data_IF_405844888024
#
_entry.id   IF_405844888024
#
_cell.length_a   1.000
_cell.length_b   1.000
_cell.length_c   1.000
_cell.angle_alpha   90.00
_cell.angle_beta   90.00
_cell.angle_gamma   90.00
#
_symmetry.space_group_name_H-M   'P 1'
#
loop_
_entity.id
_entity.type
_entity.pdbx_description
1 polymer ?
#
# COMPACT_ATOMS: atom_id res chain seq x y z
N UNK A 1 -8.92 37.08 8.18
CA UNK A 1 -8.77 35.80 8.48
C UNK A 1 -8.17 35.62 7.24
N UNK A 2 -6.92 34.69 7.17
CA UNK A 2 -5.75 33.94 6.38
C UNK A 2 -6.78 32.98 5.66
N UNK A 3 -6.44 33.23 4.37
CA UNK A 3 -7.06 32.33 3.46
C UNK A 3 -6.74 30.49 3.54
N UNK A 4 -5.75 30.32 4.69
CA UNK A 4 -5.72 28.95 5.08
C UNK A 4 -6.82 28.91 6.48
N UNK A 5 -7.04 29.54 7.57
CA UNK A 5 -8.23 29.43 8.08
C UNK A 5 -9.01 29.25 7.93
N UNK A 6 -9.85 30.06 6.53
CA UNK A 6 -10.98 29.36 6.34
C UNK A 6 -10.84 28.58 5.44
N UNK A 7 -9.86 27.62 5.06
CA UNK A 7 -10.32 26.80 4.43
C UNK A 7 -10.09 25.19 5.54
N UNK A 8 -9.08 25.67 6.50
CA UNK A 8 -8.59 24.54 7.14
C UNK A 8 -9.09 24.80 8.97
N UNK A 9 -9.38 25.68 8.89
CA UNK A 9 -10.47 25.96 10.53
C UNK A 9 -9.22 25.72 11.64
N UNK A 10 -7.23 26.68 11.73
CA UNK A 10 -6.27 25.86 12.13
C UNK A 10 -6.70 26.21 13.69
N UNK A 11 -7.46 27.31 14.16
CA UNK A 11 -7.40 27.70 15.30
C UNK A 11 -8.57 26.55 16.05
N UNK A 12 -9.84 26.54 15.39
CA UNK A 12 -10.88 25.34 15.69
C UNK A 12 -9.98 23.83 16.18
N UNK A 13 -8.90 23.59 14.86
CA UNK A 13 -7.97 22.28 16.06
C UNK A 13 -6.77 22.67 16.39
N UNK A 14 -6.47 23.45 17.27
CA UNK A 14 -5.80 24.04 18.32
C UNK A 14 -4.11 24.18 17.26
N UNK A 15 -3.94 24.30 16.31
CA UNK A 15 -2.71 24.29 15.37
C UNK A 15 -2.24 25.57 15.04
N UNK A 16 -1.09 25.58 14.40
CA UNK A 16 -0.70 26.80 13.46
C UNK A 16 -0.43 26.45 12.17
N UNK A 17 -0.32 27.54 11.01
CA UNK A 17 0.25 27.49 9.68
C UNK A 17 1.62 26.30 10.32
N UNK A 18 2.63 26.93 11.04
CA UNK A 18 4.47 26.56 11.17
C UNK A 18 3.87 25.21 11.59
N UNK A 19 3.11 24.89 12.33
CA UNK A 19 2.73 22.78 12.88
C UNK A 19 2.58 22.63 11.46
N UNK A 20 1.41 22.51 11.04
CA UNK A 20 0.97 22.08 9.90
C UNK A 20 2.00 22.02 8.57
N UNK A 21 2.96 22.92 8.43
CA UNK A 21 4.03 22.69 7.59
C UNK A 21 5.05 22.04 7.84
N UNK A 22 5.46 22.00 9.50
CA UNK A 22 6.48 20.98 10.13
C UNK A 22 5.96 19.78 9.57
N UNK A 23 4.59 19.57 9.70
CA UNK A 23 3.71 17.94 10.06
C UNK A 23 4.08 17.60 8.53
N UNK A 24 3.77 18.34 7.65
CA UNK A 24 3.64 17.93 6.04
C UNK A 24 4.74 17.40 5.91
N UNK A 25 5.64 18.01 5.68
CA UNK A 25 7.35 18.02 5.68
C UNK A 25 7.53 16.33 6.19
N UNK A 26 7.24 16.78 7.21
CA UNK A 26 7.48 14.92 8.78
C UNK A 26 6.94 13.84 7.88
N UNK A 27 5.63 13.66 7.63
CA UNK A 27 4.76 13.21 6.68
C UNK A 27 5.28 12.73 5.00
N UNK A 28 5.98 13.93 4.35
CA UNK A 28 5.96 13.65 3.22
C UNK A 28 7.58 12.50 3.40
N UNK A 29 8.70 13.14 4.08
CA UNK A 29 9.72 12.10 4.58
C UNK A 29 9.99 11.14 5.02
N UNK A 30 8.84 10.79 5.73
CA UNK A 30 8.79 8.86 6.10
C UNK A 30 8.05 8.37 5.04
N UNK A 31 6.79 8.97 3.90
CA UNK A 31 6.19 7.95 3.01
C UNK A 31 6.94 8.38 1.57
N UNK A 32 8.17 9.35 1.36
CA UNK A 32 8.55 9.70 0.17
C UNK A 32 9.49 8.46 -0.24
N UNK A 33 9.89 7.34 0.03
CA UNK A 33 10.24 6.11 -0.06
C UNK A 33 9.44 5.38 -1.58
N UNK A 34 7.92 5.82 -1.60
CA UNK A 34 7.15 5.24 -2.41
C UNK A 34 7.33 6.02 -3.79
N UNK A 35 8.57 6.80 -3.95
CA UNK A 35 8.87 7.50 -5.66
C UNK A 35 10.14 6.60 -5.42
N UNK A 36 10.52 5.85 -5.11
CA UNK A 36 11.87 4.86 -5.37
C UNK A 36 10.75 3.25 -5.83
N UNK A 37 10.97 3.09 -4.80
CA UNK A 37 9.83 1.60 -4.57
C UNK A 37 8.80 1.16 -5.39
N UNK A 38 7.71 2.14 -5.82
CA UNK A 38 6.69 1.66 -6.34
C UNK A 38 7.03 1.88 -8.18
N UNK A 39 7.79 2.52 -8.91
CA UNK A 39 8.28 2.59 -9.89
C UNK A 39 9.09 0.96 -10.22
N UNK A 40 9.85 0.68 -9.16
CA UNK A 40 10.33 -0.33 -9.63
C UNK A 40 9.60 -1.80 -9.31
N UNK A 41 8.62 -1.95 -8.43
CA UNK A 41 7.91 -2.28 -8.42
C UNK A 41 6.84 -2.68 -9.47
N UNK A 42 6.55 -1.93 -10.02
CA UNK A 42 5.65 -2.16 -11.18
C UNK A 42 6.56 -1.92 -12.32
N UNK A 43 7.88 -1.00 -12.80
CA UNK A 43 8.55 -2.01 -13.69
C UNK A 43 8.94 -3.02 -14.11
N UNK A 44 8.92 -4.08 -13.16
CA UNK A 44 8.72 -5.68 -13.35
C UNK A 44 8.03 -5.83 -14.41
N UNK A 45 6.70 -5.46 -14.32
CA UNK A 45 5.72 -5.54 -15.22
C UNK A 45 5.57 -5.28 -16.79
N UNK A 46 7.28 -4.54 -17.20
CA UNK A 46 6.71 -4.03 -17.89
C UNK A 46 6.36 -3.24 -18.34
N UNK A 47 5.77 -1.99 -17.83
CA UNK A 47 5.41 -0.63 -17.33
C UNK A 47 6.86 0.16 -17.47
N UNK A 48 6.82 1.36 -18.25
CA UNK A 48 7.47 2.07 -18.09
C UNK A 48 8.12 2.67 -16.76
N UNK A 49 9.35 2.72 -16.04
CA UNK A 49 9.41 3.26 -14.90
C UNK A 49 9.67 4.95 -15.08
N UNK A 50 10.11 5.52 -15.97
CA UNK A 50 10.06 7.11 -15.64
C UNK A 50 8.56 7.57 -15.32
N UNK A 51 7.47 7.14 -16.62
CA UNK A 51 6.46 7.13 -16.22
C UNK A 51 5.41 6.71 -15.31
N UNK A 52 5.90 5.86 -14.34
CA UNK A 52 5.20 5.44 -13.27
C UNK A 52 5.85 6.00 -12.49
N UNK A 53 7.24 6.81 -12.41
CA UNK A 53 7.22 7.30 -11.22
C UNK A 53 6.84 8.33 -11.58
N UNK A 54 6.60 9.65 -12.34
CA UNK A 54 5.59 10.57 -12.33
C UNK A 54 4.17 10.31 -12.14
N UNK A 55 3.49 9.21 -12.88
CA UNK A 55 1.85 8.63 -12.04
C UNK A 55 2.03 8.61 -10.90
N UNK A 56 3.32 8.21 -9.80
CA UNK A 56 3.20 7.92 -8.52
C UNK A 56 3.08 9.31 -7.64
N UNK A 57 4.14 10.15 -8.36
CA UNK A 57 4.45 11.68 -7.75
C UNK A 57 2.88 12.25 -7.90
N UNK A 58 2.46 11.93 -9.13
CA UNK A 58 1.03 12.63 -9.63
C UNK A 58 -0.05 12.12 -8.91
N UNK A 59 -0.55 10.97 -8.27
CA UNK A 59 -1.35 10.34 -7.88
C UNK A 59 -1.06 10.56 -6.56
N UNK A 60 -0.17 10.25 -5.68
CA UNK A 60 0.11 10.73 -4.39
C UNK A 60 0.00 12.52 -3.96
N UNK A 61 -0.26 13.39 -5.21
CA UNK A 61 -0.26 14.59 -4.91
C UNK A 61 -1.86 14.88 -5.05
N UNK A 62 -2.35 14.56 -6.12
CA UNK A 62 -3.91 14.75 -6.29
C UNK A 62 -4.56 13.78 -5.00
N UNK A 63 -4.36 12.53 -4.33
CA UNK A 63 -5.01 12.00 -3.38
C UNK A 63 -4.87 12.86 -2.15
N UNK A 64 -3.63 13.56 -2.04
CA UNK A 64 -3.31 13.81 -0.85
C UNK A 64 -4.06 15.52 -0.88
N UNK A 65 -3.96 16.06 -2.14
CA UNK A 65 -4.72 17.47 -2.34
C UNK A 65 -6.19 17.21 -2.19
N UNK A 66 -6.92 16.27 -2.52
CA UNK A 66 -8.25 15.30 -2.26
C UNK A 66 -8.56 15.59 -1.13
N UNK A 67 -7.84 14.65 -0.25
CA UNK A 67 -8.07 14.26 1.02
C UNK A 67 -8.10 15.37 1.85
N UNK A 68 -6.79 16.53 1.87
CA UNK A 68 -6.97 17.88 2.32
C UNK A 68 -8.09 18.36 2.06
N UNK A 69 -8.39 19.25 1.19
CA UNK A 69 -9.74 19.99 0.50
C UNK A 69 -10.97 19.30 0.89
N UNK A 70 -11.25 18.18 0.42
CA UNK A 70 -12.73 17.25 1.10
C UNK A 70 -12.77 16.93 2.77
N UNK A 71 -11.82 15.97 3.21
CA UNK A 71 -12.20 15.84 4.41
C UNK A 71 -11.38 16.96 5.41
N UNK A 72 -10.48 17.77 5.20
CA UNK A 72 -9.70 18.05 6.15
C UNK A 72 -8.72 17.61 7.16
N UNK A 73 -8.29 16.45 6.63
CA UNK A 73 -7.63 15.44 7.92
C UNK A 73 -5.92 15.73 7.00
N UNK A 74 -5.04 15.27 8.52
CA UNK A 74 -3.99 15.69 8.07
C UNK A 74 -3.01 13.92 7.77
N UNK A 75 -3.39 13.32 6.40
CA UNK A 75 -3.34 12.14 5.80
C UNK A 75 -2.65 12.43 4.45
N UNK A 76 -1.93 11.72 4.23
CA UNK A 76 -1.11 11.86 3.07
C UNK A 76 -1.49 10.59 2.43
N UNK A 77 -1.31 10.47 1.11
CA UNK A 77 -1.96 9.41 -0.06
C UNK A 77 -0.91 8.92 -1.06
N UNK A 78 -0.79 8.10 -1.08
CA UNK A 78 0.44 7.43 -2.49
C UNK A 78 0.14 6.18 -2.56
N UNK A 79 0.55 5.53 -3.83
CA UNK A 79 0.86 3.73 -4.56
C UNK A 79 0.63 3.07 -3.08
N UNK A 80 -0.57 2.01 -2.57
CA UNK A 80 -0.14 0.99 -1.92
C UNK A 80 0.74 -0.06 -1.72
N UNK A 81 1.20 0.12 -0.75
CA UNK A 81 3.05 -1.20 -1.78
C UNK A 81 2.23 -2.77 -1.23
N UNK A 82 1.25 -2.86 -0.40
CA UNK A 82 0.78 -4.22 -0.56
C UNK A 82 -0.68 -4.76 -1.69
N UNK A 83 -1.10 -3.72 -2.52
CA UNK A 83 -1.54 -3.41 -3.58
C UNK A 83 -0.82 -3.60 -5.09
N UNK A 84 0.24 -2.83 -4.43
CA UNK A 84 1.63 -2.78 -6.05
C UNK A 84 2.00 -4.11 -6.17
N UNK A 85 2.41 -5.15 -5.21
CA UNK A 85 2.92 -5.96 -4.88
C UNK A 85 2.19 -7.06 -5.50
N UNK A 86 0.68 -7.14 -5.27
CA UNK A 86 -0.27 -7.38 -5.58
C UNK A 86 -0.40 -7.36 -6.89
N UNK A 87 -0.86 -6.06 -7.42
CA UNK A 87 -0.49 -6.10 -8.93
C UNK A 87 0.58 -6.46 -9.80
N UNK A 88 2.08 -6.24 -9.60
CA UNK A 88 3.00 -6.35 -9.79
C UNK A 88 3.14 -8.13 -10.43
N UNK A 89 2.88 -8.59 -8.74
CA UNK A 89 3.11 -10.19 -8.60
C UNK A 89 2.06 -11.48 -8.77
N UNK A 90 0.86 -10.49 -8.38
CA UNK A 90 0.09 -11.58 -7.96
C UNK A 90 -1.16 -11.29 -9.91
N UNK A 91 -1.31 -10.45 -9.99
CA UNK A 91 -2.48 -10.02 -11.25
C UNK A 91 -1.82 -10.51 -13.13
N UNK A 92 -0.18 -9.14 -12.53
CA UNK A 92 0.24 -9.91 -14.06
C UNK A 92 1.49 -11.04 -14.17
N UNK A 93 2.41 -11.28 -12.77
CA UNK A 93 2.98 -12.28 -12.97
C UNK A 93 2.77 -13.58 -13.11
N UNK A 94 1.79 -14.10 -11.90
CA UNK A 94 1.11 -15.72 -11.09
C UNK A 94 -0.32 -15.23 -12.58
N UNK A 95 -1.13 -14.49 -12.92
CA UNK A 95 -2.20 -14.57 -13.48
C UNK A 95 -2.19 -14.45 -14.88
N UNK A 96 -0.79 -13.88 -15.38
CA UNK A 96 -0.78 -13.34 -16.44
C UNK A 96 -1.08 -12.42 -17.36
N UNK A 97 -1.76 -11.32 -16.70
CA UNK A 97 -2.73 -10.18 -17.08
C UNK A 97 -1.76 -9.56 -17.69
N UNK A 98 -1.80 -8.52 -19.23
CA UNK A 98 -0.97 -7.38 -19.69
C UNK A 98 -1.44 -6.43 -18.45
N UNK A 99 -0.61 -5.72 -18.54
CA UNK A 99 -0.41 -4.50 -16.87
C UNK A 99 -1.86 -3.12 -17.38
N UNK A 100 -1.88 -3.43 -18.69
CA UNK A 100 -2.78 -2.72 -19.26
C UNK A 100 -4.20 -3.11 -18.79
N UNK A 101 -4.94 -4.22 -18.76
CA UNK A 101 -5.99 -4.79 -18.21
C UNK A 101 -5.66 -5.14 -16.52
N UNK A 102 -4.73 -5.27 -16.03
CA UNK A 102 -4.63 -5.03 -14.49
C UNK A 102 -5.02 -3.53 -13.88
N UNK A 103 -4.48 -2.35 -14.90
CA UNK A 103 -4.91 -1.34 -14.40
C UNK A 103 -6.25 -1.05 -14.79
N UNK A 104 -6.69 -1.61 -15.65
CA UNK A 104 -8.33 -1.94 -15.64
C UNK A 104 -9.05 -2.17 -14.68
N UNK A 105 -8.19 -3.31 -13.75
CA UNK A 105 -8.93 -4.32 -12.87
C UNK A 105 -8.88 -3.15 -11.76
N UNK A 106 -8.09 -2.45 -11.28
CA UNK A 106 -7.68 -1.47 -10.44
C UNK A 106 -8.71 -0.28 -10.57
N UNK A 107 -9.09 -0.03 -12.09
CA UNK A 107 -9.92 0.76 -12.29
C UNK A 107 -11.10 0.39 -11.50
N UNK A 108 -11.70 -0.32 -12.19
CA UNK A 108 -12.89 -0.96 -11.98
C UNK A 108 -13.49 -1.18 -10.37
N UNK A 109 -11.93 -1.56 -9.18
CA UNK A 109 -11.91 -1.84 -8.28
C UNK A 109 -12.69 -0.36 -6.99
N UNK A 110 -11.24 0.17 -7.92
CA UNK A 110 -11.70 1.95 -7.28
C UNK A 110 -13.50 2.47 -7.59
N UNK A 111 -14.07 2.17 -8.98
CA UNK A 111 -15.42 2.53 -8.74
C UNK A 111 -16.05 1.69 -8.05
N UNK A 112 -16.51 0.47 -7.47
CA UNK A 112 -16.67 -0.42 -6.98
C UNK A 112 -16.56 0.16 -5.64
N UNK A 113 -15.27 0.85 -5.12
CA UNK A 113 -15.02 0.90 -4.00
C UNK A 113 -15.56 2.17 -3.95
N UNK A 114 -16.04 3.49 -4.77
CA UNK A 114 -16.70 4.51 -4.66
C UNK A 114 -18.22 4.06 -4.84
N UNK A 115 -18.72 3.32 -5.29
CA UNK A 115 -20.06 3.01 -4.90
C UNK A 115 -20.42 2.23 -3.38
N UNK A 116 -19.44 1.56 -3.03
CA UNK A 116 -19.78 0.94 -1.35
C UNK A 116 -19.40 2.03 -0.24
N UNK A 117 -18.74 3.17 -1.12
CA UNK A 117 -18.45 4.22 -0.15
C UNK A 117 -19.69 5.28 -0.11
N UNK A 118 -20.32 5.22 -1.20
CA UNK A 118 -21.37 5.69 -1.40
C UNK A 118 -23.08 5.48 -0.74
N UNK A 119 -22.21 4.01 -1.00
CA UNK A 119 -24.15 3.40 0.10
C UNK A 119 -23.81 3.02 1.44
N UNK A 120 -22.32 3.16 1.83
CA UNK A 120 -22.55 2.93 3.36
C UNK A 120 -22.30 1.43 3.63
N UNK A 121 -22.26 0.51 2.49
CA UNK A 121 -21.79 -0.62 2.24
C UNK A 121 -20.45 -0.92 2.98
N UNK A 122 -19.36 0.04 2.61
CA UNK A 122 -18.11 -0.50 3.23
C UNK A 122 -17.99 -0.50 4.85
N UNK A 123 -19.23 0.33 5.42
CA UNK A 123 -19.33 0.60 6.93
C UNK A 123 -19.42 -0.98 7.36
N UNK A 124 -20.64 -1.86 6.78
CA UNK A 124 -20.90 -2.74 7.05
C UNK A 124 -19.77 -4.51 6.73
N UNK A 125 -19.32 -4.18 5.36
CA UNK A 125 -17.80 -5.09 5.14
C UNK A 125 -16.91 -4.77 6.42
N UNK A 126 -16.52 -3.42 6.83
CA UNK A 126 -15.56 -3.45 7.83
C UNK A 126 -15.78 -4.31 9.27
N UNK A 127 -17.29 -3.78 9.20
CA UNK A 127 -17.71 -4.31 10.85
C UNK A 127 -17.94 -5.88 11.17
N UNK A 128 -18.10 -6.09 9.93
CA UNK A 128 -18.36 -8.25 9.27
C UNK A 128 -17.28 -8.66 9.47
N UNK A 129 -15.89 -8.29 9.59
CA UNK A 129 -14.84 -8.91 9.47
C UNK A 129 -14.46 -9.21 10.31
N UNK A 130 -13.69 -9.99 11.36
CA UNK A 130 -13.11 -10.11 12.59
C UNK A 130 -12.00 -10.03 12.45
N UNK A 131 -11.32 -9.19 13.92
CA UNK A 131 -9.83 -8.37 13.79
C UNK A 131 -8.96 -9.18 13.88
N UNK A 132 -8.82 -10.56 14.39
CA UNK A 132 -8.43 -11.43 13.74
C UNK A 132 -7.58 -11.83 12.24
N UNK A 133 -9.11 -11.91 11.69
CA UNK A 133 -8.64 -11.75 9.56
C UNK A 133 -7.82 -10.59 9.47
N UNK A 134 -8.19 -9.50 10.08
CA UNK A 134 -8.05 -8.36 9.26
C UNK A 134 -6.48 -7.72 9.59
N UNK A 135 -6.13 -8.59 11.12
CA UNK A 135 -4.80 -8.22 11.66
C UNK A 135 -3.91 -9.31 10.61
N UNK A 136 -4.47 -10.09 10.32
CA UNK A 136 -3.62 -11.40 9.87
C UNK A 136 -3.16 -11.35 8.28
N UNK A 137 -4.59 -10.45 7.50
CA UNK A 137 -4.33 -9.57 6.09
C UNK A 137 -2.99 -8.61 6.03
N UNK A 138 -3.06 -7.86 6.83
CA UNK A 138 -2.10 -6.76 7.10
C UNK A 138 -0.96 -7.46 7.25
N UNK A 139 -0.38 -8.20 8.11
CA UNK A 139 0.48 -9.39 8.37
C UNK A 139 0.95 -9.95 7.44
N UNK A 140 0.30 -10.55 6.79
CA UNK A 140 0.52 -11.80 5.42
C UNK A 140 1.32 -10.88 4.52
N UNK A 141 0.28 -9.47 3.90
CA UNK A 141 1.22 -8.52 3.18
C UNK A 141 2.49 -8.04 3.76
N UNK A 142 2.31 -7.80 4.57
CA UNK A 142 3.95 -7.76 5.31
C UNK A 142 4.67 -8.98 4.87
N UNK A 143 4.56 -9.96 6.16
CA UNK A 143 5.79 -10.76 5.08
C UNK A 143 5.46 -11.57 3.54
N UNK A 144 4.37 -11.44 2.89
CA UNK A 144 4.83 -10.97 1.43
C UNK A 144 5.54 -9.93 0.97
N UNK A 145 5.83 -8.93 1.14
CA UNK A 145 6.71 -7.67 0.71
C UNK A 145 7.93 -8.30 1.50
N UNK A 146 8.43 -9.00 2.42
CA UNK A 146 9.43 -9.30 3.15
C UNK A 146 10.65 -10.82 2.25
N UNK A 147 9.41 -11.19 2.00
CA UNK A 147 9.94 -12.25 1.04
C UNK A 147 10.55 -11.61 -0.55
N UNK A 148 10.21 -10.69 -1.20
CA UNK A 148 10.15 -9.94 -2.47
C UNK A 148 11.56 -9.47 -2.22
N UNK A 149 11.54 -8.18 -0.89
CA UNK A 149 12.54 -7.67 -0.44
C UNK A 149 13.81 -9.11 -0.15
N UNK A 150 13.95 -9.52 0.28
CA UNK A 150 14.67 -10.75 0.73
C UNK A 150 15.81 -11.49 -0.48
N UNK A 151 14.64 -11.64 -1.34
CA UNK A 151 14.72 -11.93 -3.04
C UNK A 151 15.60 -10.76 -3.99
N UNK A 152 14.61 -10.01 -3.80
CA UNK A 152 15.72 -8.56 -4.79
C UNK A 152 16.83 -8.14 -4.00
N UNK A 153 17.22 -8.22 -2.88
CA UNK A 153 18.72 -7.93 -2.72
C UNK A 153 19.36 -9.08 -2.41
N UNK A 154 18.93 -10.12 -3.04
CA UNK A 154 19.67 -11.18 -3.37
C UNK A 154 20.17 -12.16 -1.73
N UNK A 155 19.87 -12.01 -0.39
CA UNK A 155 19.51 -12.17 0.66
C UNK A 155 19.57 -13.98 0.45
N UNK A 156 18.00 -14.16 -0.04
CA UNK A 156 17.82 -15.18 -0.82
C UNK A 156 17.38 -15.78 -1.82
N UNK A 157 17.62 -16.88 -2.32
CA UNK A 157 17.89 -17.17 -4.00
C UNK A 157 17.30 -18.79 -4.17
N UNK A 158 16.46 -18.91 -4.62
CA UNK A 158 15.90 -20.08 -5.22
C UNK A 158 16.46 -21.47 -5.32
N UNK A 159 16.19 -22.70 -4.69
CA UNK A 159 16.34 -23.96 -4.70
C UNK A 159 15.65 -24.57 -4.81
N UNK A 160 16.02 -25.42 -5.75
CA UNK A 160 15.09 -26.99 -6.25
C UNK A 160 14.70 -27.56 -5.35
N UNK A 161 15.15 -27.75 -3.95
CA UNK A 161 15.48 -28.96 -3.22
C UNK A 161 14.13 -28.38 -1.71
N UNK A 162 14.60 -27.13 -1.97
CA UNK A 162 14.15 -26.19 -0.72
C UNK A 162 13.27 -24.97 -0.84
N UNK A 163 13.10 -24.93 -1.72
CA UNK A 163 12.41 -23.58 -2.66
C UNK A 163 13.35 -22.42 -2.51
N UNK A 164 13.96 -22.03 -1.41
CA UNK A 164 14.58 -20.70 -1.11
C UNK A 164 15.98 -21.03 -0.27
N UNK A 165 16.92 -20.89 -0.59
CA UNK A 165 17.98 -21.03 0.08
C UNK A 165 19.09 -19.77 0.33
N UNK A 166 20.07 -19.54 1.33
CA UNK A 166 20.57 -18.14 1.64
C UNK A 166 21.42 -17.89 0.23
N UNK A 167 21.34 -17.33 -0.02
CA UNK A 167 22.30 -16.21 -1.29
C UNK A 167 23.69 -15.80 -1.31
N UNK A 168 24.99 -16.00 -1.75
CA UNK A 168 25.77 -15.63 -1.63
C UNK A 168 26.23 -14.27 -0.73
N UNK A 169 26.28 -13.91 0.34
CA UNK A 169 26.33 -13.44 1.42
C UNK A 169 27.84 -11.84 1.26
N UNK A 170 28.48 -13.06 0.17
CA UNK A 170 29.65 -12.14 0.40
C UNK A 170 30.17 -11.14 -0.99
N UNK A 171 28.83 -10.80 -1.70
CA UNK A 171 28.67 -10.15 -2.74
C UNK A 171 28.10 -8.52 -1.93
N UNK A 172 28.23 -7.53 -2.83
CA UNK A 172 28.02 -6.16 -2.35
C UNK A 172 25.98 -5.77 -2.15
N UNK A 173 25.58 -6.12 -2.97
CA UNK A 173 23.80 -5.95 -2.62
C UNK A 173 23.35 -6.73 -2.11
N UNK A 174 23.37 -8.06 -1.12
CA UNK A 174 22.73 -8.39 -0.08
C UNK A 174 23.78 -8.26 1.06
N UNK A 175 24.69 -7.75 1.27
CA UNK A 175 25.65 -6.67 1.91
C UNK A 175 25.09 -5.57 2.58
N UNK A 176 24.87 -4.65 1.48
CA UNK A 176 24.69 -3.30 1.12
C UNK A 176 22.76 -3.52 1.72
N UNK A 177 22.08 -3.86 1.29
CA UNK A 177 21.03 -4.95 1.90
C UNK A 177 20.41 -4.81 3.32
N UNK A 178 21.64 -5.56 3.73
CA UNK A 178 21.24 -6.12 5.19
C UNK A 178 22.20 -4.62 6.28
N UNK A 179 22.92 -4.21 5.53
CA UNK A 179 23.34 -2.77 6.33
C UNK A 179 22.37 -1.76 6.56
N UNK A 180 21.93 -1.39 5.12
CA UNK A 180 20.71 -0.36 5.08
C UNK A 180 19.88 -0.86 5.31
N UNK A 181 18.99 -2.11 6.00
CA UNK A 181 17.99 -2.60 6.89
C UNK A 181 18.67 -2.19 8.32
N UNK A 182 19.47 -2.40 9.08
CA UNK A 182 20.18 -2.37 10.38
C UNK A 182 20.17 -0.25 9.97
N UNK A 183 20.79 -0.08 9.45
CA UNK A 183 20.46 1.84 9.53
C UNK A 183 19.36 2.07 9.72
N UNK A 184 18.73 2.07 8.89
CA UNK A 184 16.97 2.07 9.06
C UNK A 184 16.48 2.24 10.37
N UNK A 185 16.77 0.46 11.19
CA UNK A 185 15.89 0.08 12.10
C UNK A 185 16.88 1.37 13.49
N UNK A 186 18.14 0.87 13.11
CA UNK A 186 18.69 2.66 13.92
C UNK A 186 17.96 3.49 13.99
N UNK A 187 17.87 4.28 13.19
CA UNK A 187 17.66 5.72 12.74
C UNK A 187 16.43 6.02 13.46
N UNK A 188 15.63 4.96 13.39
CA UNK A 188 14.13 4.64 13.37
C UNK A 188 13.77 4.77 15.01
N UNK A 189 14.58 3.62 15.41
CA UNK A 189 15.11 4.04 17.12
C UNK A 189 15.28 4.99 17.48
N UNK A 190 16.00 5.86 17.07
CA UNK A 190 16.28 6.99 17.34
C UNK A 190 15.67 8.05 16.68
N UNK A 191 14.36 7.97 16.40
CA UNK A 191 13.13 8.69 16.15
C UNK A 191 13.75 9.63 15.32
N UNK A 192 14.63 9.60 13.98
CA UNK A 192 15.46 10.03 13.46
C UNK A 192 14.29 10.22 11.80
N UNK A 193 13.62 11.47 11.61
CA UNK A 193 12.19 11.36 10.80
C UNK A 193 13.20 11.27 8.82
N UNK A 194 12.20 10.10 8.60
CA UNK A 194 12.76 10.24 6.89
C UNK A 194 13.79 9.01 7.09
N UNK A 195 13.87 7.82 7.86
CA UNK A 195 14.91 7.20 8.67
C UNK A 195 15.00 6.25 7.30
N UNK A 196 13.51 5.54 6.66
CA UNK A 196 14.34 5.18 5.36
C UNK A 196 14.52 5.80 4.07
N UNK A 197 13.90 6.80 4.56
CA UNK A 197 14.81 7.80 2.74
C UNK A 197 16.19 7.86 2.95
N UNK A 198 16.90 8.45 4.13
CA UNK A 198 17.96 8.37 4.39
C UNK A 198 18.60 6.98 4.46
N UNK A 199 17.65 5.65 4.46
CA UNK A 199 19.11 4.41 4.38
C UNK A 199 19.20 4.03 2.89
N UNK A 200 17.83 4.36 2.28
CA UNK A 200 18.03 3.71 0.95
C UNK A 200 19.10 4.99 -0.09
N UNK A 201 18.95 5.98 0.38
CA UNK A 201 20.10 7.03 -0.20
C UNK A 201 21.56 6.92 0.13
N UNK A 202 21.78 6.07 1.55
CA UNK A 202 22.50 5.63 1.89
C UNK A 202 23.77 4.72 1.19
N UNK A 203 22.76 3.77 1.13
CA UNK A 203 22.17 2.64 0.59
C UNK A 203 22.93 2.90 -1.04
N UNK A 204 22.15 3.54 -1.87
CA UNK A 204 22.45 3.74 -2.96
C UNK A 204 24.04 4.97 -3.04
N UNK A 205 24.01 5.61 -1.95
CA UNK A 205 25.64 6.26 -2.26
C UNK A 205 26.29 5.47 -2.00
N UNK A 206 26.52 4.49 -1.54
CA UNK A 206 27.76 3.22 -1.14
C UNK A 206 27.88 2.51 -2.42
N UNK A 207 26.76 2.01 -3.56
CA UNK A 207 26.66 1.46 -4.23
C UNK A 207 27.08 2.28 -5.41
N UNK A 208 27.29 3.37 -5.39
CA UNK A 208 28.08 4.43 -6.36
C UNK A 208 29.49 4.65 -6.02
N UNK A 209 29.90 4.62 -4.47
CA UNK A 209 30.78 4.52 -4.03
C UNK A 209 31.84 3.06 -4.88
N UNK A 210 30.79 2.10 -4.87
CA UNK A 210 31.30 1.09 -5.30
C UNK A 210 32.08 0.94 -6.68
N UNK A 211 31.10 1.52 -7.57
CA UNK A 211 30.92 1.62 -9.05
C UNK A 211 29.51 0.80 -9.56
N UNK A 212 28.99 0.47 -8.74
CA UNK A 212 27.65 -0.30 -9.13
C UNK A 212 26.10 0.54 -9.65
N UNK A 213 26.05 1.41 -9.11
CA UNK A 213 25.55 3.15 -9.78
C UNK A 213 26.48 3.90 -10.73
N UNK A 214 25.95 4.36 -11.81
CA UNK A 214 26.09 5.43 -12.34
C UNK A 214 25.05 6.63 -12.21
N UNK A 215 26.35 7.75 -12.02
CA UNK A 215 25.66 8.98 -11.39
C UNK A 215 24.79 9.63 -12.74
N UNK A 216 23.51 10.09 -12.68
CA UNK A 216 22.72 10.28 -13.77
C UNK A 216 22.41 11.98 -13.59
N UNK A 217 22.76 12.50 -12.50
CA UNK A 217 22.34 14.02 -12.19
C UNK A 217 21.21 13.81 -11.27
N UNK A 218 21.14 14.78 -10.02
CA UNK A 218 20.12 15.06 -9.39
C UNK A 218 18.91 15.39 -9.47
N UNK A 219 18.62 16.65 -10.71
CA UNK A 219 17.55 17.35 -10.93
C UNK A 219 17.40 17.48 -12.41
N UNK A 220 16.35 17.53 -13.05
CA UNK A 220 15.89 17.38 -14.38
C UNK A 220 14.66 17.59 -14.68
N UNK A 221 14.29 17.74 -15.68
CA UNK A 221 12.20 17.98 -16.02
C UNK A 221 11.72 16.45 -15.85
N UNK A 222 10.78 16.36 -15.85
CA UNK A 222 9.66 14.69 -15.51
C UNK A 222 10.29 14.14 -16.76
N UNK A 223 10.26 13.13 -16.37
CA UNK A 223 10.21 11.86 -17.47
C UNK A 223 8.62 11.82 -18.05
N UNK A 224 8.53 12.16 -19.42
CA UNK A 224 6.92 11.58 -20.20
C UNK A 224 5.85 10.45 -19.70
N UNK A 225 4.47 10.93 -18.88
CA UNK A 225 3.92 10.29 -18.26
C UNK A 225 2.80 9.80 -19.69
N UNK A 226 3.41 10.38 -20.96
CA UNK A 226 2.36 9.16 -21.87
C UNK A 226 2.41 7.53 -21.93
N UNK A 227 3.50 7.07 -21.68
CA UNK A 227 3.59 5.49 -21.83
C UNK A 227 2.29 4.94 -20.50
N UNK A 228 1.99 5.33 -19.72
CA UNK A 228 1.24 4.95 -18.54
C UNK A 228 -0.51 5.55 -18.68
N UNK A 229 -0.12 7.11 -19.02
CA UNK A 229 -1.50 7.75 -19.23
C UNK A 229 -2.58 6.66 -19.99
N UNK A 230 -3.54 6.79 -19.06
CA UNK A 230 -4.50 6.12 -19.67
C UNK A 230 -4.54 4.96 -20.69
N UNK A 231 -3.85 4.24 -20.23
CA UNK A 231 -3.31 3.14 -21.12
C UNK A 231 -4.16 1.63 -20.36
N UNK A 232 -4.80 2.22 -19.86
CA UNK A 232 -5.99 1.09 -19.33
C UNK A 232 -7.30 0.37 -20.47
N UNK A 233 -6.97 -0.88 -20.39
CA UNK A 233 -7.09 -1.63 -21.51
C UNK A 233 -8.65 -2.30 -20.90
N UNK A 234 -9.94 -1.64 -20.77
CA UNK A 234 -10.94 -1.96 -20.57
C UNK A 234 -11.75 -3.26 -21.19
N UNK A 235 -11.78 -2.87 -22.62
CA UNK A 235 -12.17 -3.83 -23.41
C UNK A 235 -11.84 -4.89 -23.53
N UNK A 236 -10.05 -5.12 -23.75
CA UNK A 236 -9.58 -6.90 -23.16
C UNK A 236 -9.66 -7.44 -22.26
N UNK A 237 -9.90 -6.76 -20.82
CA UNK A 237 -10.43 -7.01 -19.24
C UNK A 237 -11.88 -7.99 -19.63
N UNK A 238 -12.56 -7.25 -20.42
CA UNK A 238 -13.96 -7.60 -20.63
C UNK A 238 -14.14 -8.82 -21.56
N UNK A 239 -13.61 -9.23 -23.07
CA UNK A 239 -13.82 -9.65 -24.04
C UNK A 239 -13.04 -10.93 -23.61
N UNK A 240 -13.15 -11.91 -24.46
CA UNK A 240 -12.80 -13.88 -24.01
C UNK A 240 -12.02 -14.17 -24.84
N UNK A 241 -11.74 -13.10 -26.13
CA UNK A 241 -10.50 -13.58 -26.83
C UNK A 241 -9.47 -14.13 -26.71
N UNK A 242 -9.32 -14.84 -26.04
CA UNK A 242 -8.14 -15.23 -25.65
C UNK A 242 -7.15 -14.49 -23.78
N UNK A 243 -8.37 -13.55 -23.70
CA UNK A 243 -8.05 -13.08 -22.31
C UNK A 243 -8.08 -14.22 -21.16
N UNK A 244 -7.98 -14.11 -19.93
CA UNK A 244 -8.35 -14.48 -18.54
C UNK A 244 -9.48 -14.62 -18.28
N UNK A 245 -9.86 -15.95 -17.83
CA UNK A 245 -11.66 -16.17 -17.48
C UNK A 245 -11.93 -15.11 -16.59
N UNK A 246 -13.33 -14.58 -16.48
CA UNK A 246 -14.14 -13.51 -16.17
C UNK A 246 -14.27 -13.96 -14.89
N UNK A 247 -13.76 -15.17 -14.13
CA UNK A 247 -13.56 -15.53 -12.89
C UNK A 247 -12.69 -14.94 -12.51
N UNK A 248 -11.00 -14.79 -13.50
CA UNK A 248 -10.03 -14.51 -12.63
C UNK A 248 -10.35 -13.03 -12.35
N UNK A 249 -10.93 -11.92 -13.47
CA UNK A 249 -11.31 -10.70 -13.10
C UNK A 249 -11.89 -10.68 -12.46
N UNK A 250 -13.10 -11.36 -11.67
CA UNK A 250 -14.31 -10.72 -10.32
C UNK A 250 -13.49 -11.35 -8.96
N UNK A 251 -12.38 -12.14 -8.83
CA UNK A 251 -11.62 -12.06 -7.88
C UNK A 251 -10.52 -11.14 -7.71
N UNK A 252 -9.64 -10.83 -9.06
CA UNK A 252 -8.98 -9.73 -9.00
C UNK A 252 -9.75 -8.98 -8.47
N UNK A 253 -10.31 -8.01 -8.72
CA UNK A 253 -11.24 -6.84 -8.17
C UNK A 253 -11.50 -7.46 -6.77
N UNK A 254 -12.21 -8.21 -6.52
CA UNK A 254 -12.80 -8.26 -4.97
C UNK A 254 -11.60 -8.31 -4.54
N UNK A 255 -10.00 -8.92 -4.55
CA UNK A 255 -9.13 -8.97 -3.75
C UNK A 255 -8.83 -7.47 -3.78
N UNK A 256 -8.54 -6.43 -4.74
CA UNK A 256 -8.11 -5.12 -4.86
C UNK A 256 -8.98 -4.73 -3.66
N UNK A 257 -11.23 -4.78 -4.06
CA UNK A 257 -11.79 -4.15 -3.33
C UNK A 257 -11.36 -4.68 -1.63
N UNK A 258 -10.90 -5.49 -1.14
CA UNK A 258 -10.84 -6.41 0.09
C UNK A 258 -9.76 -5.69 0.75
N UNK A 259 -9.12 -6.10 0.33
CA UNK A 259 -7.27 -5.00 0.88
C UNK A 259 -7.49 -3.91 0.76
N UNK A 260 -8.13 -3.13 0.06
CA UNK A 260 -8.32 -1.91 -0.09
C UNK A 260 -9.17 -1.11 1.22
N UNK A 261 -10.67 -1.92 1.35
CA UNK A 261 -11.41 -1.46 2.41
C UNK A 261 -10.30 -1.96 3.83
N UNK A 262 -10.13 -2.40 3.94
CA UNK A 262 -9.42 -2.90 5.20
C UNK A 262 -8.13 -1.95 5.47
N UNK A 263 -7.35 -1.85 4.39
CA UNK A 263 -5.82 -0.95 4.61
C UNK A 263 -6.27 0.58 4.62
N UNK A 264 -6.91 1.20 3.28
CA UNK A 264 -7.45 2.94 4.15
C UNK A 264 -8.58 2.69 5.25
N UNK A 265 -9.51 1.82 5.83
CA UNK A 265 -10.28 2.21 6.73
C UNK A 265 -9.57 2.33 7.59
N UNK A 266 -8.43 0.80 7.99
CA UNK A 266 -7.40 0.57 9.17
C UNK A 266 -6.74 2.26 9.25
N UNK A 267 -6.11 2.02 8.71
CA UNK A 267 -5.38 3.19 8.45
C UNK A 267 -5.77 4.73 8.62
N UNK A 268 -6.92 5.13 8.22
CA UNK A 268 -7.88 6.48 8.06
C UNK A 268 -7.84 6.20 9.79
N UNK A 269 -8.57 5.50 10.14
CA UNK A 269 -9.21 5.47 11.63
C UNK A 269 -7.79 5.44 12.67
N UNK A 270 -6.63 4.83 11.95
CA UNK A 270 -5.55 4.51 12.99
C UNK A 270 -4.77 6.00 12.91
N UNK A 271 -4.79 6.58 11.94
CA UNK A 271 -3.93 8.18 11.86
C UNK A 271 -5.36 9.16 12.36
N UNK A 272 -6.42 9.41 12.12
CA UNK A 272 -7.54 10.62 13.02
C UNK A 272 -7.68 10.51 13.89
N UNK A 273 -7.81 8.69 14.39
CA UNK A 273 -7.91 8.44 16.06
C UNK A 273 -6.78 8.89 16.95
N UNK A 274 -5.21 8.94 16.36
CA UNK A 274 -3.97 9.47 16.99
C UNK A 274 -4.38 11.09 17.01
N UNK A 275 -4.73 11.52 15.66
CA UNK A 275 -5.16 12.98 15.87
C UNK A 275 -6.05 13.86 17.06
N UNK A 276 -6.80 12.75 17.84
CA UNK A 276 -8.20 12.86 17.92
C UNK A 276 -9.17 13.56 17.50
N UNK A 277 -9.33 13.79 16.38
CA UNK A 277 -10.16 14.30 15.19
C UNK A 277 -11.49 13.61 15.09
N UNK A 278 -11.90 12.01 15.56
CA UNK A 278 -12.99 11.03 15.67
C UNK A 278 -13.81 11.61 16.78
N UNK A 279 -13.42 12.51 17.62
CA UNK A 279 -14.29 12.98 19.09
C UNK A 279 -14.93 14.46 18.44
N UNK A 280 -14.15 15.03 17.88
CA UNK A 280 -14.62 16.11 17.42
C UNK A 280 -15.85 17.08 16.52
N UNK A 281 -16.99 17.09 17.17
CA UNK A 281 -18.38 17.43 16.32
C UNK A 281 -17.89 17.11 14.51
N UNK A 282 -18.97 16.51 14.19
CA UNK A 282 -18.95 16.25 12.52
C UNK A 282 -18.05 15.15 11.99
N UNK A 283 -16.91 14.94 12.72
CA UNK A 283 -15.85 13.63 12.54
C UNK A 283 -16.96 12.47 11.28
N UNK A 284 -17.94 11.96 11.74
CA UNK A 284 -18.25 11.25 10.84
C UNK A 284 -18.51 11.75 10.00
N UNK A 285 -19.02 12.99 9.21
CA UNK A 285 -19.43 13.30 8.30
C UNK A 285 -18.14 13.47 7.26
N UNK A 286 -16.79 13.87 7.98
CA UNK A 286 -15.83 14.46 7.46
C UNK A 286 -14.67 12.64 7.44
N UNK A 287 -15.02 11.58 7.96
CA UNK A 287 -14.70 10.19 7.74
C UNK A 287 -15.34 9.86 6.51
N UNK A 288 -16.15 9.95 6.05
CA UNK A 288 -17.30 10.03 5.08
C UNK A 288 -16.67 10.37 3.61
N UNK A 289 -15.76 11.71 3.62
CA UNK A 289 -15.60 12.68 3.16
C UNK A 289 -14.03 12.19 2.29
N UNK A 290 -13.35 11.69 3.82
CA UNK A 290 -12.08 10.82 3.22
C UNK A 290 -12.32 9.65 2.91
N UNK A 291 -13.15 8.69 2.97
CA UNK A 291 -13.67 7.64 2.15
C UNK A 291 -13.77 7.65 0.49
N UNK A 292 -14.53 8.75 0.24
CA UNK A 292 -14.80 9.21 -0.98
C UNK A 292 -13.48 9.63 -1.39
N UNK A 293 -12.31 10.75 -0.96
CA UNK A 293 -11.24 10.95 -1.68
C UNK A 293 -10.20 9.61 -1.65
N UNK A 294 -10.03 9.15 -0.76
CA UNK A 294 -9.81 7.66 -0.72
C UNK A 294 -10.06 7.04 -2.27
N UNK A 295 -10.97 6.30 -2.44
CA UNK A 295 -11.68 5.73 -3.42
C UNK A 295 -11.56 6.87 -5.26
N UNK A 296 -11.79 7.76 -4.83
CA UNK A 296 -11.04 8.87 -6.18
C UNK A 296 -9.85 9.16 -6.68
N UNK A 297 -8.98 8.92 -5.36
CA UNK A 297 -7.57 8.72 -5.56
C UNK A 297 -6.94 7.23 -6.12
N UNK A 298 -7.91 6.77 -6.21
CA UNK A 298 -7.85 4.95 -6.49
C UNK A 298 -7.89 5.19 -8.25
N UNK A 299 -9.26 5.72 -8.38
CA UNK A 299 -9.77 6.00 -10.39
C UNK A 299 -8.59 6.77 -10.69
N UNK A 300 -8.31 7.59 -10.14
CA UNK A 300 -7.51 8.55 -10.79
C UNK A 300 -6.31 8.11 -10.91
N UNK A 301 -5.55 7.23 -9.90
CA UNK A 301 -3.94 7.09 -10.47
C UNK A 301 -3.99 5.95 -10.78
N UNK A 302 -5.41 5.20 -11.40
CA UNK A 302 -4.91 3.58 -12.46
C UNK A 302 -5.04 3.99 -13.66
N UNK A 303 -5.79 5.62 -13.88
CA UNK A 303 -5.93 6.29 -14.82
C UNK A 303 -4.15 7.16 -15.39
N UNK A 304 -3.68 7.77 -14.29
CA UNK A 304 -2.45 8.26 -14.44
C UNK A 304 -1.52 7.24 -14.83
N UNK A 305 -1.45 5.84 -14.58
CA UNK A 305 -0.63 4.63 -14.76
C UNK A 305 -0.32 4.13 -13.77
N UNK A 306 -0.46 4.07 -12.35
CA UNK A 306 0.03 3.59 -10.96
C UNK A 306 -1.33 2.57 -10.78
N UNK A 307 -0.60 1.39 -9.44
CA UNK A 307 -1.62 0.64 -8.84
C UNK A 307 -2.80 1.91 -8.00
N UNK A 308 -3.29 0.92 -7.01
CA UNK A 308 -4.31 1.33 -5.81
C UNK A 308 -3.13 2.89 -5.19
N UNK A 309 -4.16 3.71 -4.99
CA UNK A 309 -3.10 5.10 -4.15
C UNK A 309 -4.63 5.27 -3.17
N UNK A 310 -3.82 4.85 -1.78
CA UNK A 310 -4.27 5.05 -0.82
C UNK A 310 -3.73 6.18 0.65
N UNK A 311 -4.81 5.80 1.45
CA UNK A 311 -4.09 6.65 2.38
C UNK A 311 -2.95 6.01 3.40
N UNK A 312 -1.80 6.65 3.92
CA UNK A 312 -0.53 6.42 4.27
C UNK A 312 -0.64 6.40 6.00
N UNK A 313 -0.44 5.13 6.74
CA UNK A 313 0.06 4.85 7.74
C UNK A 313 1.18 5.83 8.49
N UNK A 314 2.36 6.59 7.72
CA UNK A 314 3.28 7.44 7.81
C UNK A 314 2.55 8.73 8.15
N UNK A 315 1.32 8.93 7.89
CA UNK A 315 1.22 10.06 8.30
C UNK A 315 0.52 10.10 9.92
N UNK A 316 0.82 9.78 10.48
CA UNK A 316 1.18 9.14 11.68
C UNK A 316 2.12 10.08 12.35
N UNK A 317 3.41 10.14 12.05
CA UNK A 317 4.40 10.86 11.92
C UNK A 317 4.28 12.42 11.80
N UNK A 318 3.62 12.94 11.24
CA UNK A 318 3.04 14.44 11.05
C UNK A 318 1.84 14.86 11.83
N UNK A 319 1.04 13.76 12.52
CA UNK A 319 0.09 13.58 13.52
C UNK A 319 0.71 14.04 14.91
N UNK A 320 2.24 12.97 14.94
CA UNK A 320 3.02 13.54 16.21
C UNK A 320 3.63 14.67 16.30
N UNK A 321 3.77 15.31 15.28
CA UNK A 321 4.55 16.59 15.05
C UNK A 321 3.42 17.64 15.45
N UNK A 322 2.13 17.72 15.80
CA UNK A 322 1.07 18.36 15.79
C UNK A 322 0.03 18.47 14.55
N UNK A 323 0.22 17.71 13.21
CA UNK A 323 -0.84 18.20 12.05
C UNK A 323 -2.30 17.69 12.91
N UNK A 324 -3.23 18.64 12.14
CA UNK A 324 -4.73 18.44 12.50
C UNK A 324 -5.47 18.44 11.61
N UNK A 325 -4.97 19.16 10.30
CA UNK A 325 -5.71 19.61 9.61
C UNK A 325 -5.19 19.01 7.96
N UNK A 326 -6.39 19.39 7.35
CA UNK A 326 -6.31 19.38 5.53
C UNK A 326 -4.59 20.26 5.45
N UNK A 327 -4.25 21.31 6.00
CA UNK A 327 -3.03 21.81 5.48
C UNK A 327 -1.53 20.73 5.29
N UNK A 328 -1.59 20.22 6.02
CA UNK A 328 -0.71 18.95 6.60
C UNK A 328 -0.58 18.29 5.63
N UNK A 329 -2.19 17.81 4.58
CA UNK A 329 -1.97 16.87 3.65
C UNK A 329 -1.31 17.47 2.26
N UNK A 330 -1.94 19.25 1.85
CA UNK A 330 -1.85 19.81 1.33
C UNK A 330 -0.43 19.83 0.56
N UNK A 331 1.02 20.14 2.09
CA UNK A 331 1.82 20.44 1.81
C UNK A 331 2.71 19.24 1.42
N UNK A 332 2.13 17.70 1.66
CA UNK A 332 2.46 16.93 1.56
C UNK A 332 2.13 16.48 -0.61
N UNK A 333 1.65 16.72 -0.85
CA UNK A 333 0.91 17.07 -1.96
C UNK A 333 1.92 17.90 -2.76
N UNK A 334 2.14 19.29 -2.17
CA UNK A 334 3.22 20.03 -2.68
C UNK A 334 4.49 19.49 -2.73
N UNK A 335 4.68 18.77 -1.80
CA UNK A 335 6.30 18.14 -1.88
C UNK A 335 6.40 16.99 -2.60
N UNK A 336 5.54 16.08 -3.08
CA UNK A 336 5.52 15.19 -4.16
C UNK A 336 5.06 15.57 -5.54
N UNK A 337 4.63 16.96 -6.03
CA UNK A 337 5.06 17.72 -7.01
C UNK A 337 6.10 17.81 -7.51
N UNK A 338 7.21 18.83 -5.96
CA UNK A 338 8.30 18.81 -6.06
C UNK A 338 9.44 17.81 -6.36
N UNK A 339 9.04 16.59 -6.12
CA UNK A 339 9.46 15.47 -6.13
C UNK A 339 9.91 14.96 -7.29
N UNK A 340 8.72 15.67 -8.50
CA UNK A 340 9.02 15.12 -9.79
C UNK A 340 10.06 15.48 -10.39
N UNK A 341 10.76 16.82 -10.08
CA UNK A 341 12.36 17.37 -10.25
C UNK A 341 13.34 16.24 -10.04
N UNK A 342 13.16 15.30 -8.97
CA UNK A 342 14.17 14.36 -8.59
C UNK A 342 14.74 13.22 -9.14
N UNK A 343 13.60 13.09 -10.55
CA UNK A 343 13.44 11.87 -11.71
C UNK A 343 14.71 11.26 -11.62
N UNK A 344 15.59 11.66 -11.75
CA UNK A 344 17.08 11.35 -12.12
C UNK A 344 18.07 10.37 -11.01
N UNK A 345 17.40 10.90 -10.02
CA UNK A 345 17.77 10.34 -8.77
C UNK A 345 17.52 9.10 -7.99
N UNK A 346 16.05 9.17 -8.77
CA UNK A 346 15.10 8.09 -8.45
C UNK A 346 15.71 6.61 -9.64
N UNK A 347 15.84 7.24 -10.75
CA UNK A 347 16.73 6.04 -11.82
C UNK A 347 17.85 5.70 -11.26
N UNK A 348 18.29 6.07 -10.29
CA UNK A 348 19.83 6.11 -9.90
C UNK A 348 19.70 4.71 -8.68
N UNK A 349 18.60 4.64 -7.77
CA UNK A 349 18.29 3.73 -6.59
C UNK A 349 17.82 2.44 -7.12
N UNK A 350 19.13 1.61 -7.06
CA UNK A 350 19.10 0.03 -7.61
C UNK A 350 18.00 -0.64 -6.22
N UNK A 351 17.62 -1.67 -6.68
CA UNK A 351 16.56 -2.60 -6.18
C UNK A 351 17.15 -2.95 -4.82
N UNK A 352 18.92 -3.01 -4.34
CA UNK A 352 19.44 -3.28 -3.19
C UNK A 352 19.40 -2.44 -2.32
N UNK A 353 18.54 -1.11 -2.42
CA UNK A 353 18.60 -0.29 -2.08
C UNK A 353 17.17 0.19 -1.51
N UNK A 354 15.83 -0.15 -2.95
CA UNK A 354 14.79 -0.20 -1.65
C UNK A 354 14.02 -1.49 -1.01
N UNK A 355 14.87 -2.45 -1.28
CA UNK A 355 14.79 -3.65 -0.39
C UNK A 355 14.87 -3.42 1.11
N UNK A 356 16.05 -2.84 1.61
CA UNK A 356 15.91 -2.47 3.16
C UNK A 356 14.59 -1.95 3.84
N UNK A 357 14.22 -0.82 2.61
CA UNK A 357 12.91 -0.23 3.19
C UNK A 357 12.00 -1.28 3.04
N UNK A 358 11.48 -1.97 2.12
CA UNK A 358 10.19 -2.92 2.14
C UNK A 358 10.39 -3.89 3.12
N UNK A 359 11.55 -4.09 3.48
CA UNK A 359 11.72 -5.72 5.10
C UNK A 359 11.59 -4.65 5.93
N UNK A 360 11.67 -3.33 6.19
CA UNK A 360 11.44 -2.53 7.77
C UNK A 360 9.98 -2.34 7.55
N UNK A 361 9.13 -2.10 6.37
CA UNK A 361 7.86 -1.63 6.11
C UNK A 361 7.12 -3.34 6.74
N UNK A 362 7.47 -4.12 5.99
CA UNK A 362 7.01 -5.51 6.35
C UNK A 362 6.84 -5.52 7.99
N UNK A 363 8.29 -5.62 8.71
CA UNK A 363 8.30 -5.91 10.11
C UNK A 363 6.93 -4.77 10.78
N UNK A 364 6.96 -3.57 10.06
CA UNK A 364 6.01 -3.32 11.12
C UNK A 364 4.30 -3.26 10.60
N UNK A 365 4.17 -4.31 9.48
CA UNK A 365 2.95 -4.84 9.36
C UNK A 365 2.47 -5.95 9.89
N UNK A 366 3.81 -6.75 10.48
CA UNK A 366 3.79 -7.83 11.55
C UNK A 366 3.16 -7.29 12.59
N UNK A 367 3.71 -6.23 13.19
CA UNK A 367 2.96 -5.99 14.51
C UNK A 367 1.27 -5.98 15.02
N UNK A 368 1.02 -5.82 13.64
CA UNK A 368 -0.69 -6.34 13.34
C UNK A 368 -1.32 -7.99 13.98
N UNK A 369 -0.09 -8.57 13.98
CA UNK A 369 -0.39 -9.93 14.69
C UNK A 369 -1.06 -9.89 15.90
N UNK A 370 -0.35 -8.97 17.03
CA UNK A 370 -1.09 -8.68 18.36
C UNK A 370 -2.07 -8.46 18.72
N UNK A 371 -2.91 -8.27 17.86
CA UNK A 371 -4.47 -8.29 17.92
C UNK A 371 -5.21 -9.45 17.35
N UNK A 372 -4.57 -10.67 16.98
CA UNK A 372 -5.05 -11.83 17.02
C UNK A 372 -5.44 -12.39 17.99
N UNK A 373 -6.33 -13.07 18.55
CA UNK A 373 -6.74 -14.01 19.65
C UNK A 373 -6.21 -15.32 19.32
N UNK A 374 -5.21 -15.41 20.13
CA UNK A 374 -4.48 -16.58 19.74
C UNK A 374 -4.48 -18.14 20.74
N UNK A 375 -5.65 -17.32 21.92
CA UNK A 375 -5.78 -18.22 22.47
C UNK A 375 -7.07 -19.26 22.07
N UNK A 376 -7.88 -18.35 21.29
CA UNK A 376 -9.07 -19.06 20.16
C UNK A 376 -8.31 -19.68 19.35
N UNK A 377 -8.73 -21.11 19.02
CA UNK A 377 -8.06 -21.75 17.59
C UNK A 377 -9.13 -21.62 16.75
N UNK A 378 -10.57 -20.94 17.14
CA UNK A 378 -11.27 -20.72 15.47
C UNK A 378 -10.52 -19.33 15.41
N UNK A 379 -10.12 -18.38 15.92
CA UNK A 379 -9.33 -17.28 15.38
C UNK A 379 -7.70 -16.65 14.73
N UNK A 380 -7.12 -17.92 15.44
CA UNK A 380 -5.88 -18.08 15.36
C UNK A 380 -5.52 -18.86 14.56
N UNK A 381 -5.89 -19.88 14.33
CA UNK A 381 -5.47 -20.95 13.06
C UNK A 381 -5.70 -20.41 11.71
N UNK A 382 -7.02 -19.48 11.55
CA UNK A 382 -7.69 -18.91 10.09
C UNK A 382 -6.50 -17.76 9.80
N UNK A 383 -6.39 -16.84 11.00
CA UNK A 383 -5.20 -15.54 10.69
C UNK A 383 -3.61 -16.50 10.73
N UNK A 384 -3.35 -17.34 10.96
CA UNK A 384 -1.95 -18.32 10.81
C UNK A 384 -1.65 -18.46 8.94
N UNK A 385 -3.03 -19.39 8.63
CA UNK A 385 -3.12 -19.43 7.55
C UNK A 385 -2.84 -18.56 6.62
N UNK A 386 -3.77 -17.53 6.83
CA UNK A 386 -4.15 -16.57 5.61
C UNK A 386 -2.55 -15.25 5.96
N UNK A 387 -1.89 -15.45 7.26
CA UNK A 387 -0.72 -15.04 6.92
C UNK A 387 0.53 -15.63 6.65
N UNK A 388 0.47 -17.27 6.56
CA UNK A 388 1.64 -17.77 6.10
C UNK A 388 1.44 -18.07 4.32
N UNK A 389 0.30 -18.07 4.20
CA UNK A 389 0.14 -18.83 2.90
C UNK A 389 0.12 -17.26 1.85
N UNK A 390 0.67 -16.19 2.21
CA UNK A 390 0.83 -14.96 1.08
C UNK A 390 2.15 -14.98 0.85
N UNK A 391 2.85 -15.49 1.36
CA UNK A 391 4.32 -15.41 1.09
C UNK A 391 4.53 -16.43 0.48
N UNK A 392 4.01 -18.01 0.97
CA UNK A 392 4.59 -19.19 0.49
C UNK A 392 3.83 -19.88 -0.55
N UNK A 393 2.56 -19.22 -0.99
CA UNK A 393 2.28 -19.39 -2.61
C UNK A 393 2.24 -18.06 -3.41
N UNK A 394 3.10 -17.13 -2.96
CA UNK A 394 3.33 -15.79 -3.54
C UNK A 394 1.90 -15.15 -4.27
N UNK A 395 1.37 -15.53 -3.07
CA UNK A 395 -0.85 -15.31 -3.54
C UNK A 395 -0.73 -14.40 -2.54
N UNK A 396 -1.57 -12.95 -2.70
CA UNK A 396 -2.29 -12.16 -1.20
C UNK A 396 -3.73 -13.00 -1.42
N UNK A 397 -4.16 -12.96 -2.97
CA UNK A 397 -5.65 -13.90 -3.07
C UNK A 397 -5.50 -15.31 -2.75
N UNK A 398 -4.76 -15.79 -2.42
CA UNK A 398 -4.50 -17.42 -1.71
C UNK A 398 -4.57 -17.23 -0.22
N UNK A 399 -4.27 -16.36 -0.13
CA UNK A 399 -3.74 -16.35 2.10
C UNK A 399 -5.16 -15.68 2.41
N UNK A 400 -5.96 -14.80 1.23
CA UNK A 400 -7.15 -14.05 1.89
C UNK A 400 -8.03 -15.59 1.79
N UNK A 401 -7.91 -16.48 0.53
CA UNK A 401 -9.10 -17.15 0.41
C UNK A 401 -9.04 -18.51 1.53
N UNK A 402 -7.64 -18.82 1.81
CA UNK A 402 -7.45 -19.48 2.99
C UNK A 402 -7.61 -19.44 4.34
N UNK A 403 -7.48 -17.86 4.54
CA UNK A 403 -7.77 -17.34 5.88
C UNK A 403 -9.70 -17.40 5.93
N UNK A 404 -10.46 -17.11 5.31
CA UNK A 404 -11.58 -16.67 4.91
C UNK A 404 -12.23 -17.85 4.67
N UNK A 405 -12.23 -19.39 4.43
CA UNK A 405 -12.28 -20.41 4.12
C UNK A 405 -12.42 -20.85 5.30
N UNK A 406 -11.11 -21.26 6.01
CA UNK A 406 -10.78 -21.43 7.44
C UNK A 406 -11.47 -21.05 8.14
N UNK A 407 -11.87 -19.61 8.76
CA UNK A 407 -12.42 -19.15 9.59
C UNK A 407 -13.97 -19.50 9.17
N UNK A 408 -14.45 -19.55 8.28
CA UNK A 408 -16.13 -19.80 8.25
C UNK A 408 -16.24 -21.85 8.44
N UNK A 409 -15.28 -22.14 8.40
CA UNK A 409 -15.41 -24.04 8.28
C UNK A 409 -15.17 -24.27 9.70
N UNK A 410 -14.34 -23.07 10.46
CA UNK A 410 -13.86 -24.19 11.96
C UNK A 410 -14.96 -23.14 12.71
N UNK A 411 -15.58 -22.28 12.48
CA UNK A 411 -16.48 -21.60 13.26
C UNK A 411 -17.75 -22.25 13.01
N UNK A 412 -18.21 -23.34 12.13
CA UNK A 412 -19.13 -23.87 11.65
C UNK A 412 -18.89 -25.32 11.81
N UNK A 413 -17.77 -26.06 12.20
CA UNK A 413 -17.32 -27.15 12.70
C UNK A 413 -17.52 -26.83 14.27
N UNK A 414 -17.60 -26.28 15.06
CA UNK A 414 -17.41 -26.00 16.58
C UNK A 414 -18.60 -25.63 16.81
N UNK A 415 -19.92 -25.16 16.14
CA UNK A 415 -21.23 -25.13 16.50
C UNK A 415 -21.22 -23.08 16.57
N UNK A 416 -20.12 -22.56 16.10
CA UNK A 416 -20.91 -21.06 16.33
C UNK A 416 -20.50 -20.57 15.32
N UNK A 417 -21.54 -21.32 14.03
CA UNK A 417 -21.76 -20.55 13.05
C UNK A 417 -22.23 -19.33 12.71
N UNK A 418 -23.07 -18.70 13.95
CA UNK A 418 -23.73 -17.69 14.23
C UNK A 418 -23.17 -16.67 14.54
N UNK A 419 -21.65 -16.87 14.52
CA UNK A 419 -20.90 -15.40 15.37
C UNK A 419 -19.70 -15.54 13.70
N UNK A 420 -20.46 -16.01 12.59
CA UNK A 420 -19.73 -15.59 11.26
C UNK A 420 -20.43 -14.66 10.89
N UNK A 421 -20.32 -13.37 10.40
CA UNK A 421 -20.76 -12.15 9.71
C UNK A 421 -21.26 -13.07 8.01
N UNK A 422 -22.45 -12.42 7.85
CA UNK A 422 -22.83 -12.81 6.17
C UNK A 422 -21.83 -12.32 5.36
N UNK A 423 -21.14 -11.09 5.81
CA UNK A 423 -19.97 -10.84 4.89
C UNK A 423 -18.89 -11.55 4.38
N UNK A 424 -18.34 -12.62 5.57
CA UNK A 424 -17.41 -13.10 5.80
C UNK A 424 -17.87 -14.56 4.87
N UNK A 425 -19.06 -14.95 5.09
CA UNK A 425 -19.94 -16.41 4.63
C UNK A 425 -19.47 -15.83 3.24
N UNK A 426 -19.98 -14.75 2.43
CA UNK A 426 -20.02 -14.27 0.99
C UNK A 426 -18.67 -14.51 0.17
N UNK A 427 -17.37 -14.36 1.14
CA UNK A 427 -16.43 -14.15 0.62
C UNK A 427 -15.65 -15.51 0.68
N UNK A 428 -16.08 -16.42 1.43
CA UNK A 428 -15.53 -17.86 1.73
C UNK A 428 -16.08 -18.85 0.74
N UNK A 429 -17.41 -18.57 0.62
CA UNK A 429 -18.15 -19.21 -0.68
C UNK A 429 -17.72 -18.55 -1.90
N UNK A 430 -17.65 -17.19 -2.47
CA UNK A 430 -17.09 -17.04 -3.75
C UNK A 430 -15.52 -17.55 -3.96
N UNK A 431 -14.86 -17.65 -2.38
CA UNK A 431 -13.13 -18.15 -2.77
C UNK A 431 -13.08 -19.81 -3.11
N UNK A 432 -14.43 -20.25 -2.30
CA UNK A 432 -14.59 -21.68 -2.52
C UNK A 432 -14.79 -22.17 -3.87
N UNK A 433 -15.91 -21.44 -4.63
CA UNK A 433 -16.43 -21.71 -5.61
C UNK A 433 -15.55 -21.33 -6.80
N UNK A 434 -14.33 -20.53 -6.89
CA UNK A 434 -13.29 -20.33 -7.50
C UNK A 434 -12.62 -21.28 -7.75
N UNK A 435 -12.03 -22.30 -6.43
CA UNK A 435 -11.34 -23.54 -6.27
C UNK A 435 -11.86 -24.81 -6.87
N UNK A 436 -13.30 -24.56 -7.04
CA UNK A 436 -13.87 -25.90 -7.18
C UNK A 436 -14.21 -25.48 -8.97
N UNK A 437 -13.82 -24.30 -9.41
CA UNK A 437 -13.98 -24.14 -10.98
C UNK A 437 -12.76 -23.92 -11.91
N UNK A 438 -11.66 -24.02 -10.83
CA UNK A 438 -10.08 -24.05 -11.79
C UNK A 438 -9.88 -25.77 -11.72
#
# INVERSE_FOLDING_TARGET
>A
MSLFERLFQLQQHGTTVRTELLAGVTTFLTMSYIVFVNPEILGTTGMDAGAVFVATCLAAALGSAVMALAANFPVGMAPGMGLNAFFAFTVVGAAGLPWQQALGAVFISGLVFLVLSLTGVRAWLVSGIPSSLRSAIVAGIGLFLAIIALQKSGVIVGNEDTLVALGPLNTAPPLLALAGFLLIAVLEARRIRGAILIGILAVTGAGWALGDVQYQGLVSLPPSLAPTFLQLDLPGLLHHDGGAPITVLLQVVLVFVLVEVFDATGTLYGVVGRAGLLKLPGAQKRFGRALLADSTAIVAGSMLGTSSTTAFAESASGVQVGGRTGLTALVVSALFLAALLFSPLAAMVPSYATAPALLFVAGLMLRELVEVDWSDLTESVPAALCALAMPFTYSIANGLAFGFIAYAALKAGTGRWREVHPAVWLVAVLFTLRYALE
#
